data_IF_275504010988
#
_entry.id   IF_275504010988
#
_cell.length_a   1.000
_cell.length_b   1.000
_cell.length_c   1.000
_cell.angle_alpha   90.00
_cell.angle_beta   90.00
_cell.angle_gamma   90.00
#
_symmetry.space_group_name_H-M   'P 1'
#
loop_
_entity.id
_entity.type
_entity.pdbx_description
1 polymer ?
#
# COMPACT_ATOMS: atom_id res chain seq x y z
N UNK A 1 20.05 6.16 -21.19
CA UNK A 1 19.22 6.02 -19.53
C UNK A 1 17.26 6.82 -20.54
N UNK A 2 16.64 6.38 -20.38
CA UNK A 2 15.37 7.30 -20.32
C UNK A 2 15.59 7.97 -19.28
N UNK A 3 14.98 9.43 -19.53
CA UNK A 3 14.85 10.06 -18.09
C UNK A 3 13.49 10.03 -17.64
N UNK A 4 13.44 9.05 -16.57
CA UNK A 4 12.15 8.82 -15.95
C UNK A 4 11.63 10.26 -14.77
N UNK A 5 10.83 10.64 -14.66
CA UNK A 5 10.38 11.55 -14.18
C UNK A 5 9.73 12.85 -14.66
N UNK A 6 8.80 13.37 -14.18
CA UNK A 6 7.77 14.78 -14.82
C UNK A 6 9.06 16.10 -15.69
N UNK A 7 8.98 16.03 -16.21
CA UNK A 7 9.71 17.10 -17.62
C UNK A 7 8.63 18.50 -17.17
N UNK A 8 9.63 19.36 -16.97
CA UNK A 8 9.40 20.78 -17.28
C UNK A 8 10.52 21.78 -18.13
N UNK A 9 9.92 22.36 -19.14
CA UNK A 9 10.63 23.41 -20.14
C UNK A 9 10.36 24.44 -19.59
N UNK A 10 11.60 25.31 -19.71
CA UNK A 10 10.95 26.97 -18.78
C UNK A 10 12.64 27.28 -19.58
N UNK A 11 12.21 28.68 -20.22
CA UNK A 11 13.01 29.60 -20.79
C UNK A 11 13.59 30.80 -19.75
N UNK A 12 13.62 30.64 -18.49
CA UNK A 12 13.54 32.00 -17.67
C UNK A 12 13.40 31.09 -16.34
N UNK A 13 14.49 31.13 -15.46
CA UNK A 13 14.52 31.35 -13.43
C UNK A 13 12.84 31.71 -12.78
N UNK A 14 12.67 32.65 -13.21
CA UNK A 14 11.31 33.49 -13.00
C UNK A 14 10.07 32.86 -13.06
N UNK A 15 9.99 32.36 -14.35
CA UNK A 15 8.29 31.53 -14.26
C UNK A 15 8.06 30.80 -14.59
N UNK A 16 8.34 29.70 -13.72
CA UNK A 16 7.59 28.48 -13.06
C UNK A 16 6.70 28.83 -12.67
N UNK A 17 5.60 29.26 -13.09
CA UNK A 17 4.31 29.89 -12.46
C UNK A 17 3.30 28.78 -13.36
N UNK A 18 3.17 27.87 -11.94
CA UNK A 18 2.09 26.96 -11.68
C UNK A 18 1.97 25.31 -12.64
N UNK A 19 2.97 24.75 -11.82
CA UNK A 19 2.99 22.99 -11.99
C UNK A 19 1.82 22.33 -11.86
N UNK A 20 0.24 23.09 -12.63
CA UNK A 20 -0.69 22.77 -12.32
C UNK A 20 -0.86 21.08 -12.97
N UNK A 21 0.26 20.92 -13.54
CA UNK A 21 -0.30 19.10 -14.30
C UNK A 21 1.33 18.34 -14.20
N UNK A 22 1.49 18.47 -12.75
CA UNK A 22 2.52 17.68 -12.29
C UNK A 22 1.85 16.46 -12.12
N UNK A 23 1.58 15.05 -13.07
CA UNK A 23 1.65 13.97 -12.71
C UNK A 23 2.36 13.19 -12.13
N UNK A 24 2.64 13.61 -10.66
CA UNK A 24 3.41 13.27 -9.61
C UNK A 24 3.76 11.52 -9.97
N UNK A 25 4.52 11.01 -10.62
CA UNK A 25 4.51 9.94 -11.08
C UNK A 25 5.47 9.04 -9.44
N UNK A 26 5.98 7.97 -9.97
CA UNK A 26 6.50 7.01 -8.97
C UNK A 26 8.08 7.95 -8.53
N UNK A 27 8.09 8.53 -9.48
CA UNK A 27 9.94 9.41 -9.70
C UNK A 27 10.26 9.88 -8.07
N UNK A 28 11.57 9.85 -8.17
CA UNK A 28 11.99 10.90 -7.17
C UNK A 28 12.79 12.17 -7.14
N UNK A 29 12.65 12.54 -8.31
CA UNK A 29 12.87 13.74 -8.74
C UNK A 29 12.14 14.54 -9.95
N UNK A 30 11.64 16.14 -9.90
CA UNK A 30 11.69 17.01 -10.66
C UNK A 30 12.69 17.21 -11.53
N UNK A 31 12.34 17.01 -12.99
CA UNK A 31 13.76 17.82 -13.97
C UNK A 31 13.04 18.78 -15.16
N UNK A 32 14.03 19.87 -14.75
CA UNK A 32 13.41 21.88 -15.60
C UNK A 32 14.90 21.48 -16.07
N UNK A 33 14.11 21.64 -17.64
CA UNK A 33 15.20 21.78 -18.67
C UNK A 33 14.90 23.49 -19.30
N UNK A 34 16.06 24.11 -19.02
CA UNK A 34 16.48 25.54 -19.30
C UNK A 34 16.55 25.51 -20.88
N UNK A 35 15.54 26.29 -21.96
CA UNK A 35 15.90 26.18 -22.91
C UNK A 35 16.52 27.61 -23.23
N UNK A 36 17.33 27.75 -24.50
CA UNK A 36 17.84 29.13 -25.06
C UNK A 36 17.41 29.00 -26.66
N UNK A 37 16.98 30.39 -26.66
CA UNK A 37 16.98 30.40 -28.50
C UNK A 37 17.94 30.23 -28.85
N UNK A 38 18.47 29.36 -29.77
CA UNK A 38 20.10 29.35 -30.80
C UNK A 38 19.27 30.76 -31.67
N UNK A 39 20.26 31.12 -32.21
CA UNK A 39 20.33 32.21 -32.72
C UNK A 39 21.27 31.81 -34.38
N UNK A 40 20.99 30.67 -35.27
CA UNK A 40 20.98 30.19 -36.05
C UNK A 40 20.08 30.86 -37.15
N UNK A 41 21.18 31.41 -37.72
CA UNK A 41 20.37 32.17 -39.46
C UNK A 41 20.16 32.06 -40.60
N UNK A 42 19.74 30.39 -40.29
CA UNK A 42 19.10 29.73 -41.57
C UNK A 42 18.26 28.68 -40.75
N UNK A 43 17.77 28.21 -40.03
CA UNK A 43 16.73 27.23 -40.22
C UNK A 43 15.88 28.23 -39.02
N UNK A 44 14.63 27.89 -39.65
CA UNK A 44 13.33 28.26 -38.45
C UNK A 44 13.05 27.12 -37.06
N UNK A 45 13.31 27.66 -36.26
CA UNK A 45 12.89 27.14 -35.10
C UNK A 45 13.52 25.67 -34.42
N UNK A 46 14.88 26.09 -33.79
CA UNK A 46 15.40 25.17 -32.91
C UNK A 46 15.50 25.63 -31.81
N UNK A 47 15.11 25.33 -30.58
CA UNK A 47 15.31 25.48 -29.25
C UNK A 47 16.03 24.81 -28.87
N UNK A 48 17.25 24.70 -28.10
CA UNK A 48 18.32 24.10 -27.47
C UNK A 48 18.34 24.04 -26.12
N UNK A 49 18.76 22.77 -25.51
CA UNK A 49 18.51 22.69 -24.24
C UNK A 49 19.46 22.82 -24.32
N UNK A 50 19.89 24.00 -22.30
CA UNK A 50 21.25 24.07 -22.24
C UNK A 50 21.56 23.48 -21.16
N UNK A 51 20.83 23.46 -20.10
CA UNK A 51 20.67 22.61 -18.58
C UNK A 51 19.63 22.20 -18.32
N UNK A 52 19.65 20.76 -17.44
CA UNK A 52 18.62 20.18 -16.85
C UNK A 52 19.36 20.26 -15.49
N UNK A 53 18.32 20.53 -14.50
CA UNK A 53 18.60 20.77 -13.36
C UNK A 53 17.46 19.63 -12.62
N UNK A 54 17.60 19.52 -11.82
CA UNK A 54 17.35 17.87 -11.20
C UNK A 54 16.22 18.69 -9.49
N UNK A 55 15.87 18.15 -9.42
CA UNK A 55 14.82 18.89 -7.58
C UNK A 55 14.71 17.44 -6.94
N UNK A 56 14.95 17.33 -6.25
CA UNK A 56 14.17 15.70 -4.96
C UNK A 56 12.83 16.00 -4.85
N UNK A 57 11.90 15.38 -5.31
CA UNK A 57 10.45 15.46 -5.47
C UNK A 57 9.93 15.69 -3.34
N UNK A 58 10.31 15.16 -2.63
CA UNK A 58 9.90 14.60 -1.71
C UNK A 58 11.33 15.78 -0.37
N UNK A 59 11.31 16.67 -0.94
CA UNK A 59 12.56 17.81 -0.44
C UNK A 59 11.62 19.15 -0.19
N UNK A 60 11.61 19.47 1.35
CA UNK A 60 10.87 20.55 1.82
C UNK A 60 11.35 21.89 0.58
N UNK A 61 12.65 21.90 0.93
CA UNK A 61 13.60 23.29 -0.34
C UNK A 61 12.99 23.09 -1.84
N UNK A 62 12.22 21.92 -2.10
CA UNK A 62 12.18 21.89 -3.50
C UNK A 62 10.72 22.39 -3.16
N UNK A 63 9.81 21.89 -2.49
CA UNK A 63 8.05 22.44 -2.21
C UNK A 63 8.09 23.58 -2.52
N UNK A 64 9.12 24.51 -1.61
CA UNK A 64 9.35 25.78 -1.14
C UNK A 64 9.63 26.56 -2.82
N UNK A 65 11.09 26.35 -3.24
CA UNK A 65 11.56 27.06 -4.18
C UNK A 65 10.68 26.82 -5.34
N UNK A 66 9.74 25.73 -5.23
CA UNK A 66 8.99 25.58 -7.16
C UNK A 66 7.72 25.83 -6.57
N UNK A 67 7.05 26.44 -5.62
CA UNK A 67 5.80 26.61 -4.86
C UNK A 67 4.75 25.22 -5.69
N UNK A 68 5.54 24.31 -4.74
CA UNK A 68 4.54 23.17 -5.46
C UNK A 68 3.22 22.62 -5.25
N UNK A 69 2.29 22.36 -5.81
CA UNK A 69 1.21 22.44 -5.60
C UNK A 69 0.60 20.82 -5.08
N UNK A 70 0.20 20.45 -3.74
CA UNK A 70 0.44 19.30 -3.09
C UNK A 70 -0.90 18.72 -3.31
N UNK A 71 -0.81 17.46 -3.82
CA UNK A 71 -1.74 16.81 -4.56
C UNK A 71 -2.03 15.30 -3.56
N UNK A 72 -3.48 14.82 -3.51
CA UNK A 72 -3.43 13.65 -2.67
C UNK A 72 -2.44 12.49 -3.09
N UNK A 73 -2.31 12.45 -4.61
CA UNK A 73 -1.02 11.46 -5.04
C UNK A 73 0.18 12.07 -4.16
N UNK A 74 0.45 13.27 -4.38
CA UNK A 74 2.02 13.42 -3.15
C UNK A 74 1.53 13.30 -2.23
N UNK A 75 0.79 13.31 -1.32
CA UNK A 75 0.73 13.11 -0.07
C UNK A 75 0.38 11.57 0.14
N UNK A 76 0.08 10.54 -0.71
CA UNK A 76 0.17 9.49 -0.65
C UNK A 76 1.64 8.91 -0.70
N UNK A 77 2.23 9.23 -1.65
CA UNK A 77 3.60 8.92 -1.69
C UNK A 77 4.48 9.39 -0.45
N UNK A 78 4.46 10.63 -0.02
CA UNK A 78 5.18 11.07 1.45
C UNK A 78 4.51 10.04 2.08
N UNK A 79 3.14 9.46 2.82
CA UNK A 79 2.95 8.63 3.66
C UNK A 79 3.51 7.39 3.34
N UNK A 80 3.53 6.51 1.95
CA UNK A 80 4.09 5.12 1.28
C UNK A 80 5.98 5.33 2.02
N UNK A 81 6.04 6.77 1.73
CA UNK A 81 7.77 6.71 1.73
C UNK A 81 7.94 7.06 3.21
N UNK A 82 7.55 7.23 3.98
CA UNK A 82 7.72 7.52 5.45
C UNK A 82 8.14 9.01 5.85
N UNK A 83 7.54 9.67 4.99
CA UNK A 83 8.37 11.40 5.33
C UNK A 83 7.52 12.31 6.16
N UNK A 84 7.64 11.98 7.52
CA UNK A 84 6.82 12.61 8.16
C UNK A 84 7.17 14.17 8.21
N UNK A 85 8.77 14.80 7.97
CA UNK A 85 9.23 15.99 8.04
C UNK A 85 8.58 17.03 7.07
N UNK A 86 7.93 16.11 5.92
CA UNK A 86 7.02 17.10 5.06
C UNK A 86 5.82 17.02 5.24
N UNK A 87 5.05 15.89 5.88
CA UNK A 87 3.74 16.25 6.63
C UNK A 87 3.73 17.68 7.95
N UNK A 88 4.27 17.28 8.72
CA UNK A 88 4.71 18.16 9.55
C UNK A 88 5.46 20.01 9.43
N UNK A 89 6.02 20.06 8.44
CA UNK A 89 6.34 21.36 7.34
C UNK A 89 4.63 21.73 6.62
N UNK A 90 4.25 20.92 5.94
CA UNK A 90 2.74 21.08 5.23
C UNK A 90 1.95 21.57 6.12
N UNK A 91 1.26 21.11 7.99
CA UNK A 91 0.37 21.43 8.47
C UNK A 91 1.10 22.45 9.23
N UNK A 92 2.51 22.88 9.90
CA UNK A 92 3.11 23.96 10.57
C UNK A 92 2.93 25.17 9.99
N UNK A 93 3.14 25.11 8.86
CA UNK A 93 3.26 26.17 7.77
C UNK A 93 1.87 26.75 7.10
N UNK A 94 0.59 25.95 7.12
CA UNK A 94 -0.71 25.94 6.93
C UNK A 94 -0.37 26.18 5.57
N UNK A 95 0.36 25.47 4.89
CA UNK A 95 0.50 24.84 3.14
C UNK A 95 -0.53 24.30 2.82
N UNK A 96 -1.17 25.24 1.56
CA UNK A 96 -2.55 24.28 1.29
C UNK A 96 -2.03 22.68 0.92
N UNK A 97 -2.77 21.63 1.11
CA UNK A 97 -2.79 20.18 0.53
C UNK A 97 -4.19 19.69 0.37
N UNK A 98 -4.32 18.60 -0.17
CA UNK A 98 -5.68 17.98 -0.35
C UNK A 98 -5.00 16.11 0.00
N UNK A 99 -5.49 15.57 0.56
CA UNK A 99 -5.62 13.72 1.31
C UNK A 99 -6.62 13.50 0.67
N UNK A 100 -6.72 11.68 0.70
CA UNK A 100 -8.03 10.86 0.34
C UNK A 100 -7.40 10.03 1.18
N UNK A 101 -8.05 8.70 1.28
CA UNK A 101 -8.20 7.48 2.26
C UNK A 101 -6.83 6.84 1.66
N UNK A 102 -6.08 7.06 0.42
CA UNK A 102 -5.23 6.42 -0.02
C UNK A 102 -3.59 6.93 1.17
N UNK A 103 -3.96 8.17 1.99
CA UNK A 103 -2.06 8.07 2.55
C UNK A 103 -2.54 7.40 3.72
N UNK A 104 -3.68 7.04 4.52
CA UNK A 104 -3.49 5.93 5.67
C UNK A 104 -3.43 4.79 4.84
N UNK A 105 -4.36 4.42 4.16
CA UNK A 105 -3.91 3.03 3.05
C UNK A 105 -2.39 2.78 3.20
N UNK A 106 -1.99 3.51 2.03
CA UNK A 106 -0.46 3.92 2.19
C UNK A 106 0.15 3.63 2.81
N UNK A 107 0.43 4.30 4.26
CA UNK A 107 0.87 4.67 5.37
C UNK A 107 1.21 2.93 6.16
N UNK A 108 -0.31 2.56 6.34
CA UNK A 108 -0.60 0.87 6.70
C UNK A 108 0.06 -0.08 5.66
N UNK A 109 0.02 0.02 4.57
CA UNK A 109 0.90 -1.17 3.90
C UNK A 109 1.94 -1.13 3.29
N UNK A 110 2.49 -0.23 4.13
CA UNK A 110 4.49 0.41 3.89
C UNK A 110 4.63 0.16 5.35
N UNK A 111 4.08 -0.23 6.04
CA UNK A 111 4.54 -0.60 7.34
C UNK A 111 5.43 0.57 8.08
N UNK A 112 4.66 1.97 7.74
CA UNK A 112 4.85 3.59 7.72
C UNK A 112 4.33 3.52 9.62
N UNK A 113 4.87 3.39 10.25
CA UNK A 113 4.47 3.69 11.90
C UNK A 113 4.21 5.03 12.18
N UNK A 114 5.79 5.63 12.16
CA UNK A 114 5.74 7.08 12.53
C UNK A 114 4.86 7.85 11.64
N UNK A 115 4.32 7.51 10.46
CA UNK A 115 3.15 7.96 9.73
C UNK A 115 1.74 8.13 10.53
N UNK A 116 1.35 7.07 10.76
CA UNK A 116 0.31 6.80 11.16
C UNK A 116 0.07 7.52 12.70
N UNK A 117 1.30 7.09 13.22
CA UNK A 117 1.69 8.28 14.82
C UNK A 117 1.09 9.20 14.40
N UNK A 118 1.98 9.95 13.17
CA UNK A 118 1.49 11.52 12.96
C UNK A 118 0.07 11.76 13.07
N UNK A 119 -0.48 10.71 11.74
CA UNK A 119 -1.80 11.60 11.34
C UNK A 119 -2.64 11.31 12.93
N UNK A 120 -3.05 10.28 13.57
CA UNK A 120 -3.28 9.95 14.56
C UNK A 120 -3.53 11.27 15.60
N UNK A 121 -2.07 12.08 15.65
CA UNK A 121 -1.48 13.47 16.22
C UNK A 121 -1.87 14.72 15.99
N UNK A 122 -1.80 14.42 14.60
CA UNK A 122 -2.14 15.75 13.54
C UNK A 122 -3.45 16.85 13.56
N UNK A 123 -4.52 16.08 14.62
CA UNK A 123 -5.76 16.77 14.71
C UNK A 123 -6.56 16.99 12.74
N UNK A 124 -6.05 16.18 11.82
CA UNK A 124 -6.47 15.94 10.93
C UNK A 124 -7.67 14.75 10.70
N UNK A 125 -8.51 14.98 9.70
CA UNK A 125 -9.30 14.17 9.75
C UNK A 125 -8.99 12.73 8.75
N UNK A 126 -9.02 11.54 9.75
CA UNK A 126 -8.60 10.29 9.39
C UNK A 126 -9.44 9.60 8.59
N UNK A 127 -9.17 9.64 7.11
CA UNK A 127 -9.80 9.26 6.30
C UNK A 127 -9.37 7.69 6.07
N UNK A 128 -10.17 6.95 5.68
CA UNK A 128 -9.50 5.45 5.30
C UNK A 128 -10.82 4.37 5.28
N UNK A 129 -10.75 3.09 5.00
CA UNK A 129 -11.29 2.29 4.60
C UNK A 129 -11.05 0.74 4.98
N UNK A 130 -11.59 -0.28 5.46
CA UNK A 130 -11.44 -1.63 5.54
C UNK A 130 -10.01 -2.21 4.88
N UNK A 131 -9.96 -1.34 3.65
CA UNK A 131 -9.13 -1.94 2.69
C UNK A 131 -7.31 -1.84 3.12
N UNK A 132 -7.24 -0.96 4.39
CA UNK A 132 -5.98 -0.88 5.00
C UNK A 132 -5.54 -1.83 6.04
N UNK A 133 -7.12 -1.95 7.04
CA UNK A 133 -6.45 -3.39 7.62
C UNK A 133 -6.33 -4.67 6.97
N UNK A 134 -6.94 -4.63 6.05
CA UNK A 134 -7.50 -5.92 5.06
C UNK A 134 -6.07 -6.55 4.76
N UNK A 135 -5.50 -5.40 4.16
CA UNK A 135 -4.68 -5.76 3.33
C UNK A 135 -3.05 -5.70 4.07
N UNK A 136 -3.09 -5.00 5.26
CA UNK A 136 -1.88 -4.87 6.15
C UNK A 136 -2.24 -6.58 7.14
N UNK A 137 -3.19 -6.69 7.35
CA UNK A 137 -3.70 -7.96 7.77
C UNK A 137 -2.38 -9.66 6.77
N UNK A 138 -2.92 -8.97 5.78
CA UNK A 138 -2.46 -9.83 4.34
C UNK A 138 -0.55 -10.03 4.05
N UNK A 139 -0.30 -8.68 4.87
CA UNK A 139 1.05 -8.16 4.34
C UNK A 139 2.14 -8.70 5.81
N UNK A 140 0.95 -9.07 6.96
CA UNK A 140 1.70 -9.75 8.19
C UNK A 140 2.00 -8.49 9.25
N UNK A 141 1.70 -7.51 9.03
CA UNK A 141 2.36 -6.13 9.98
C UNK A 141 1.30 -6.25 11.36
N UNK A 142 1.53 -6.85 12.19
CA UNK A 142 0.94 -6.83 13.49
C UNK A 142 1.39 -5.51 14.40
N UNK A 143 2.69 -4.99 14.18
CA UNK A 143 2.63 -3.82 14.94
C UNK A 143 1.90 -2.67 14.35
N UNK A 144 1.34 -3.22 13.13
CA UNK A 144 0.39 -1.58 12.34
C UNK A 144 -1.14 -1.61 12.86
N UNK A 145 -1.30 -3.39 12.97
CA UNK A 145 -2.56 -3.53 13.15
C UNK A 145 -2.96 -2.93 14.65
N UNK A 146 -1.77 -3.66 15.34
CA UNK A 146 -1.69 -3.22 17.02
C UNK A 146 -1.77 -1.66 16.70
N UNK A 147 -1.12 -0.49 16.45
CA UNK A 147 -1.46 0.89 16.51
C UNK A 147 -2.83 1.56 16.19
N UNK A 148 -3.32 0.85 14.91
CA UNK A 148 -5.11 1.28 15.15
C UNK A 148 -5.59 1.03 16.12
N UNK A 149 -5.36 -0.56 16.58
CA UNK A 149 -6.24 -0.82 17.81
C UNK A 149 -6.15 0.53 19.22
N UNK A 150 -4.95 0.74 18.89
CA UNK A 150 -4.41 1.43 19.91
C UNK A 150 -4.67 2.85 20.07
N UNK A 151 -5.68 2.99 18.59
CA UNK A 151 -4.91 4.73 18.35
C UNK A 151 -6.20 5.62 18.73
N UNK A 152 -7.64 5.14 19.83
CA UNK A 152 -8.62 5.33 20.15
C UNK A 152 -9.78 5.62 18.99
N UNK A 153 -9.19 5.61 17.59
CA UNK A 153 -10.34 5.58 16.53
C UNK A 153 -11.03 4.22 16.17
N UNK A 154 -12.26 4.11 15.20
CA UNK A 154 -13.15 3.20 15.14
C UNK A 154 -12.83 2.44 14.00
N UNK A 155 -11.81 0.94 14.57
CA UNK A 155 -11.52 0.04 13.63
C UNK A 155 -12.43 -0.31 12.28
N UNK A 156 -11.78 -0.13 11.07
CA UNK A 156 -12.79 -0.75 9.49
C UNK A 156 -11.92 -1.41 9.36
N UNK A 157 -12.78 -2.54 9.73
CA UNK A 157 -12.33 -3.94 8.67
C UNK A 157 -13.35 -4.99 8.28
N UNK A 158 -12.67 -5.99 7.15
CA UNK A 158 -13.81 -6.80 6.75
C UNK A 158 -13.39 -8.09 7.14
N UNK A 159 -14.14 -9.17 6.48
CA UNK A 159 -13.85 -10.54 6.51
C UNK A 159 -12.61 -10.90 5.33
N UNK A 160 -12.23 -10.00 4.61
CA UNK A 160 -10.95 -10.13 3.98
C UNK A 160 -9.41 -10.09 4.96
N UNK A 161 -9.75 -9.39 6.09
CA UNK A 161 -8.68 -9.72 6.83
C UNK A 161 -8.21 -10.49 7.22
N UNK A 162 -8.79 -11.70 7.72
CA UNK A 162 -8.33 -12.82 8.05
C UNK A 162 -8.48 -13.84 6.62
N UNK A 163 -8.96 -13.79 5.64
CA UNK A 163 -9.00 -14.25 4.36
C UNK A 163 -7.57 -13.83 3.46
N UNK A 164 -7.02 -12.40 3.63
CA UNK A 164 -5.84 -12.33 3.49
C UNK A 164 -4.45 -12.78 4.20
N UNK A 165 -4.76 -12.85 5.73
CA UNK A 165 -3.44 -13.13 6.08
C UNK A 165 -3.71 -14.85 5.95
N UNK A 166 -4.53 -15.67 5.74
CA UNK A 166 -4.74 -16.89 6.07
C UNK A 166 -4.22 -17.33 3.92
N UNK A 167 -4.23 -17.13 3.07
CA UNK A 167 -3.86 -16.49 1.46
C UNK A 167 -2.36 -16.29 1.62
N UNK A 168 -1.95 -15.42 2.48
CA UNK A 168 -0.33 -14.91 2.60
C UNK A 168 0.33 -15.77 3.81
N UNK A 169 -0.26 -16.46 4.33
CA UNK A 169 0.97 -17.36 5.14
C UNK A 169 0.77 -16.62 6.53
N UNK A 170 0.30 -15.88 7.09
CA UNK A 170 0.32 -15.04 8.21
C UNK A 170 -0.38 -15.84 9.71
N UNK A 171 -0.07 -16.97 9.98
CA UNK A 171 -0.09 -17.70 11.31
C UNK A 171 -0.50 -16.56 12.67
N UNK A 172 0.39 -15.37 12.57
CA UNK A 172 1.17 -15.02 13.90
C UNK A 172 0.07 -13.78 13.72
N UNK A 173 -0.63 -13.13 12.28
CA UNK A 173 -1.93 -12.03 12.01
C UNK A 173 -3.02 -13.31 12.19
N UNK A 174 -3.26 -13.85 12.15
CA UNK A 174 -4.71 -14.81 12.53
C UNK A 174 -4.60 -15.05 13.97
N UNK A 175 -3.53 -15.23 14.76
CA UNK A 175 -3.45 -15.55 16.23
C UNK A 175 -3.66 -14.25 17.01
N UNK A 176 -3.14 -12.80 16.27
CA UNK A 176 -3.19 -11.63 16.80
C UNK A 176 -4.65 -11.11 16.72
N UNK A 177 -5.43 -11.41 15.22
CA UNK A 177 -7.48 -11.45 15.06
C UNK A 177 -8.26 -11.88 16.17
N UNK A 178 -7.41 -13.27 16.55
CA UNK A 178 -7.75 -14.17 17.61
C UNK A 178 -8.42 -13.56 18.87
N UNK A 179 -6.99 -12.88 19.37
CA UNK A 179 -6.48 -12.90 20.62
C UNK A 179 -7.00 -10.93 20.66
N UNK A 180 -7.63 -10.38 19.80
CA UNK A 180 -7.60 -9.20 19.86
C UNK A 180 -8.97 -8.65 20.63
N UNK A 181 -9.40 -9.08 20.26
CA UNK A 181 -11.18 -8.83 21.56
C UNK A 181 -12.25 -8.50 20.43
N UNK A 182 -11.50 -8.09 18.75
CA UNK A 182 -12.12 -7.83 17.84
C UNK A 182 -13.01 -8.98 17.37
N UNK A 183 -14.46 -8.43 16.62
CA UNK A 183 -15.09 -9.65 15.79
C UNK A 183 -14.50 -10.17 15.05
N UNK A 184 -14.04 -11.97 14.96
CA UNK A 184 -13.71 -12.64 13.98
C UNK A 184 -14.08 -12.37 12.63
N UNK A 185 -14.10 -11.63 11.55
CA UNK A 185 -14.56 -11.50 10.29
C UNK A 185 -14.21 -12.59 9.70
N UNK A 186 -14.48 -13.46 8.66
CA UNK A 186 -13.94 -14.76 8.00
C UNK A 186 -15.32 -15.26 6.58
N UNK A 187 -14.63 -15.44 5.66
CA UNK A 187 -15.45 -16.23 4.39
C UNK A 187 -14.97 -17.40 4.31
N UNK A 188 -15.89 -18.35 3.38
CA UNK A 188 -15.12 -19.53 3.02
C UNK A 188 -14.32 -19.20 2.64
N UNK A 189 -13.50 -18.74 1.80
CA UNK A 189 -12.19 -19.25 1.51
C UNK A 189 -10.92 -18.97 1.91
N UNK A 190 -11.20 -18.93 3.25
CA UNK A 190 -9.77 -18.83 3.77
C UNK A 190 -9.29 -20.28 4.01
N UNK A 191 -9.63 -21.09 4.18
CA UNK A 191 -9.40 -22.24 4.00
C UNK A 191 -8.66 -23.02 2.11
N UNK A 192 -9.57 -22.19 1.54
CA UNK A 192 -9.17 -22.53 -0.34
C UNK A 192 -8.28 -21.92 -0.66
N UNK A 193 -7.80 -20.81 0.07
CA UNK A 193 -7.12 -19.70 -0.32
C UNK A 193 -5.54 -20.10 0.42
N UNK A 194 -5.54 -20.58 1.83
CA UNK A 194 -4.24 -21.55 2.49
C UNK A 194 -3.92 -22.70 1.56
N UNK A 195 -5.02 -23.45 1.00
CA UNK A 195 -4.65 -24.41 0.13
C UNK A 195 -3.85 -24.39 -0.79
N UNK A 196 -4.84 -23.27 -1.77
CA UNK A 196 -4.06 -23.31 -3.03
C UNK A 196 -2.40 -22.33 -3.04
N UNK A 197 -2.03 -21.86 -1.87
CA UNK A 197 -1.04 -21.24 -1.64
C UNK A 197 0.04 -21.86 -1.15
N UNK A 198 -0.01 -23.45 -0.65
CA UNK A 198 0.56 -23.96 0.31
C UNK A 198 0.96 -23.77 1.53
N UNK A 199 -0.18 -22.79 2.49
CA UNK A 199 -0.06 -22.74 4.01
C UNK A 199 -0.47 -24.03 4.68
N UNK A 200 0.06 -25.20 4.85
CA UNK A 200 -0.24 -26.00 5.91
C UNK A 200 -0.03 -25.35 7.32
N UNK A 201 0.61 -25.00 7.88
CA UNK A 201 0.91 -23.90 8.94
C UNK A 201 -0.67 -23.18 8.94
N UNK A 202 -1.20 -22.55 8.48
CA UNK A 202 -2.63 -21.86 8.21
C UNK A 202 -3.87 -22.90 8.58
N UNK A 203 -3.72 -23.83 7.44
CA UNK A 203 -4.59 -24.83 7.63
C UNK A 203 -4.79 -25.60 8.92
N UNK A 204 -3.27 -25.50 9.67
CA UNK A 204 -3.02 -26.48 11.11
C UNK A 204 -3.67 -25.10 12.33
N UNK A 205 -3.23 -24.00 12.07
CA UNK A 205 -4.11 -22.74 12.52
C UNK A 205 -5.34 -23.42 13.08
N UNK A 206 -5.98 -23.00 11.72
CA UNK A 206 -7.25 -22.49 11.43
C UNK A 206 -8.51 -24.25 12.26
N UNK A 207 -7.69 -25.49 11.81
CA UNK A 207 -8.09 -26.77 12.61
C UNK A 207 -8.26 -26.66 14.35
N UNK A 208 -6.48 -25.81 14.66
CA UNK A 208 -7.15 -25.59 16.20
C UNK A 208 -6.90 -24.34 17.09
N UNK A 209 -7.92 -23.76 16.23
CA UNK A 209 -8.38 -22.61 16.45
C UNK A 209 -9.78 -22.26 17.04
N UNK A 210 -10.63 -23.15 16.95
CA UNK A 210 -11.75 -23.83 17.30
C UNK A 210 -12.78 -22.50 16.47
N UNK A 211 -12.62 -21.67 15.92
CA UNK A 211 -13.44 -21.02 15.02
C UNK A 211 -14.17 -22.40 14.00
N UNK A 212 -15.21 -21.35 13.46
CA UNK A 212 -16.00 -22.55 12.67
C UNK A 212 -14.99 -22.46 10.81
N UNK A 213 -14.83 -23.71 10.42
CA UNK A 213 -13.88 -24.29 9.44
C UNK A 213 -15.08 -24.28 8.53
N UNK A 214 -15.13 -23.09 7.87
CA UNK A 214 -15.71 -22.86 6.34
C UNK A 214 -15.05 -23.38 5.28
N UNK A 215 -15.64 -23.86 4.13
CA UNK A 215 -15.03 -24.36 2.89
C UNK A 215 -15.24 -25.29 2.25
N UNK A 216 -15.65 -24.35 0.69
CA UNK A 216 -16.17 -24.89 -0.62
C UNK A 216 -15.88 -26.72 -0.82
N UNK A 217 -17.05 -27.13 -1.34
CA UNK A 217 -16.09 -28.30 -2.07
C UNK A 217 -14.95 -28.42 -2.98
N UNK A 218 -14.79 -27.13 -3.45
CA UNK A 218 -13.12 -26.58 -4.08
C UNK A 218 -12.63 -26.49 -3.55
N UNK A 219 -12.24 -26.63 -2.08
CA UNK A 219 -11.04 -26.69 -1.11
C UNK A 219 -9.51 -27.00 -1.31
N UNK A 220 -9.18 -27.80 -2.26
CA UNK A 220 -8.18 -28.40 -3.06
C UNK A 220 -7.76 -28.61 -4.22
N UNK A 221 -9.22 -27.89 -5.23
CA UNK A 221 -8.91 -28.05 -6.46
C UNK A 221 -7.69 -27.44 -7.01
N UNK A 222 -7.08 -25.82 -6.46
CA UNK A 222 -6.20 -25.57 -6.47
C UNK A 222 -3.98 -25.61 -6.17
N UNK A 223 -4.41 -27.17 -4.88
CA UNK A 223 -3.91 -27.28 -4.56
C UNK A 223 -3.27 -28.78 -5.62
N UNK A 224 -4.30 -29.62 -5.79
CA UNK A 224 -4.56 -30.58 -6.84
C UNK A 224 -3.95 -30.01 -8.33
N UNK A 225 -4.11 -28.55 -8.57
CA UNK A 225 -3.62 -28.40 -10.11
C UNK A 225 -2.33 -28.05 -9.76
N UNK A 226 -1.52 -27.02 -8.30
CA UNK A 226 -0.50 -27.11 -8.40
C UNK A 226 0.14 -28.12 -7.90
N UNK A 227 -0.22 -29.42 -7.62
CA UNK A 227 0.37 -31.05 -7.13
C UNK A 227 1.04 -29.98 -5.83
N UNK A 228 0.38 -29.17 -5.26
CA UNK A 228 0.90 -29.49 -3.63
C UNK A 228 0.44 -30.41 -2.55
N UNK A 229 1.42 -31.46 -2.89
CA UNK A 229 1.21 -33.21 -1.99
C UNK A 229 0.97 -32.99 -1.15
N UNK A 230 1.85 -32.06 -0.26
CA UNK A 230 1.65 -31.88 1.46
C UNK A 230 0.40 -31.19 1.70
N UNK A 231 -0.20 -30.70 1.01
CA UNK A 231 -1.34 -30.08 1.28
C UNK A 231 -2.61 -30.77 1.42
N UNK A 232 -2.72 -31.65 0.14
CA UNK A 232 -3.66 -32.96 -0.31
C UNK A 232 -3.37 -34.08 0.61
N UNK A 233 -2.09 -34.26 1.19
CA UNK A 233 -2.09 -35.35 2.32
C UNK A 233 -2.78 -34.60 3.69
N UNK A 234 -1.99 -33.31 3.63
CA UNK A 234 -3.02 -32.39 4.96
C UNK A 234 -4.18 -33.37 5.00
N UNK A 235 -5.19 -32.98 3.69
CA UNK A 235 -7.00 -32.64 4.09
C UNK A 235 -7.06 -34.03 3.71
N UNK A 236 -6.13 -34.76 3.35
CA UNK A 236 -7.04 -36.82 3.65
C UNK A 236 -6.80 -36.59 5.02
N UNK A 237 -5.32 -36.85 5.61
CA UNK A 237 -5.22 -36.81 7.27
C UNK A 237 -6.15 -36.41 8.01
N UNK A 238 -6.37 -35.11 7.45
CA UNK A 238 -7.45 -33.73 8.74
C UNK A 238 -8.39 -34.29 8.62
N UNK A 239 -9.40 -35.43 8.08
CA UNK A 239 -10.64 -35.99 8.36
C UNK A 239 -11.97 -34.65 7.57
N UNK A 240 -11.40 -33.83 7.52
CA UNK A 240 -12.35 -32.68 6.66
C UNK A 240 -13.43 -32.68 5.35
N UNK A 241 -12.15 -33.96 4.87
CA UNK A 241 -12.97 -33.74 2.91
C UNK A 241 -13.84 -34.77 3.69
N UNK A 242 -14.81 -35.11 2.23
CA UNK A 242 -16.41 -35.68 2.14
C UNK A 242 -15.28 -37.14 1.33
N UNK A 243 -16.11 -37.79 1.27
CA UNK A 243 -15.83 -39.17 0.15
C UNK A 243 -15.82 -38.95 -1.20
N UNK A 244 -16.12 -37.81 -1.61
CA UNK A 244 -16.27 -37.40 -3.08
C UNK A 244 -14.95 -36.66 -3.17
N UNK A 245 -14.30 -36.24 -2.27
CA UNK A 245 -13.08 -35.37 -2.54
C UNK A 245 -11.99 -36.19 -2.86
N UNK A 246 -12.07 -37.22 -1.57
CA UNK A 246 -10.99 -38.26 -1.36
C UNK A 246 -10.61 -39.13 -2.81
N UNK A 247 -11.72 -39.48 -3.35
CA UNK A 247 -11.69 -40.55 -4.43
C UNK A 247 -11.10 -39.71 -5.34
N UNK A 248 -11.07 -38.86 -5.77
CA UNK A 248 -10.22 -37.76 -6.85
C UNK A 248 -8.78 -36.94 -6.74
N UNK A 249 -8.50 -37.47 -5.16
CA UNK A 249 -7.05 -36.78 -5.28
C UNK A 249 -5.58 -38.10 -5.74
#
# INVERSE_FOLDING_TARGET
>A
MPLRGPFITTTNDNNITTLDKLDYDDSEYIQILYLSDSKDVQTTNSKSIIQCQKYPLYDINTIQKLNLKISPKYINNVCKLGKVEILEFLVSSNYPFEYDKLALYYASICNQESVLKWWFNSGLELKYSSSAIDDTSGLGYINILQLWKDSDNYLMYSGAAMTNASRNGCVNVLQWWRDSGLATLYNANVLELASDNNHIDVLDWWKKSKLPLVYSPHVIDGARKKKYTDVLQWWNYSKLLNCWDINNL
#
